data_IF_170009762204
#
_entry.id   IF_170009762204
#
_cell.length_a   1.000
_cell.length_b   1.000
_cell.length_c   1.000
_cell.angle_alpha   90.00
_cell.angle_beta   90.00
_cell.angle_gamma   90.00
#
_symmetry.space_group_name_H-M   'P 1'
#
loop_
_entity.id
_entity.type
_entity.pdbx_description
1 polymer ?
#
# COMPACT_ATOMS: atom_id res chain seq x y z
N UNK A 1 -34.79 32.34 -27.04
CA UNK A 1 -33.98 31.85 -27.75
C UNK A 1 -32.63 31.07 -27.12
N UNK A 2 -32.08 31.38 -26.14
CA UNK A 2 -30.59 31.34 -24.92
C UNK A 2 -31.02 29.79 -24.57
N UNK A 3 -32.31 29.22 -24.33
CA UNK A 3 -32.09 27.71 -23.79
C UNK A 3 -32.15 26.83 -24.22
N UNK A 4 -31.91 27.05 -26.19
CA UNK A 4 -31.30 25.81 -26.81
C UNK A 4 -30.24 26.19 -26.87
N UNK A 5 -29.29 26.72 -27.01
CA UNK A 5 -27.76 27.04 -26.31
C UNK A 5 -27.28 26.49 -25.35
N UNK A 6 -27.94 26.53 -24.39
CA UNK A 6 -27.53 26.09 -23.05
C UNK A 6 -26.75 24.67 -23.29
N UNK A 7 -27.34 24.12 -23.52
CA UNK A 7 -26.65 22.09 -23.66
C UNK A 7 -25.78 21.90 -24.61
N UNK A 8 -25.43 23.05 -25.66
CA UNK A 8 -24.43 23.00 -26.69
C UNK A 8 -23.15 23.74 -26.17
N UNK A 9 -23.27 24.47 -25.22
CA UNK A 9 -22.74 25.30 -24.49
C UNK A 9 -21.69 24.51 -23.37
N UNK A 10 -22.68 23.63 -22.50
CA UNK A 10 -22.17 22.83 -21.05
C UNK A 10 -21.46 21.71 -22.22
N UNK A 11 -21.93 20.92 -23.19
CA UNK A 11 -20.86 19.99 -23.71
C UNK A 11 -19.85 20.09 -24.41
N UNK A 12 -19.85 21.52 -25.09
CA UNK A 12 -18.53 22.40 -25.62
C UNK A 12 -17.57 22.35 -24.34
N UNK A 13 -17.92 22.70 -23.21
CA UNK A 13 -17.31 23.21 -21.97
C UNK A 13 -16.83 22.07 -21.38
N UNK A 14 -17.52 21.00 -21.42
CA UNK A 14 -17.20 19.51 -20.79
C UNK A 14 -16.11 19.14 -21.94
N UNK A 15 -16.38 18.86 -23.12
CA UNK A 15 -15.66 18.12 -24.25
C UNK A 15 -13.86 18.92 -24.66
N UNK A 16 -14.47 20.34 -24.40
CA UNK A 16 -12.97 20.94 -24.11
C UNK A 16 -12.00 20.85 -22.72
N UNK A 17 -12.95 21.19 -21.46
CA UNK A 17 -12.37 21.31 -20.05
C UNK A 17 -11.87 20.13 -19.86
N UNK A 18 -12.61 18.38 -20.01
CA UNK A 18 -11.72 17.84 -19.44
C UNK A 18 -10.43 17.17 -20.32
N UNK A 19 -10.33 16.79 -21.34
CA UNK A 19 -8.81 16.56 -21.98
C UNK A 19 -7.83 17.53 -21.51
N UNK A 20 -8.20 19.17 -21.19
CA UNK A 20 -7.03 20.11 -20.27
C UNK A 20 -6.98 19.55 -19.18
N UNK A 21 -7.76 19.40 -18.28
CA UNK A 21 -7.63 18.59 -16.39
C UNK A 21 -7.08 17.53 -16.86
N UNK A 22 -7.31 16.29 -17.67
CA UNK A 22 -6.61 15.45 -17.93
C UNK A 22 -5.09 15.60 -18.38
N UNK A 23 -4.85 16.07 -19.25
CA UNK A 23 -3.00 16.96 -19.77
C UNK A 23 -2.48 17.34 -18.66
N UNK A 24 -3.15 18.43 -17.70
CA UNK A 24 -2.79 18.97 -17.05
C UNK A 24 -2.48 18.39 -15.27
N UNK A 25 -2.58 16.88 -15.34
CA UNK A 25 -2.38 15.95 -14.38
C UNK A 25 -3.62 16.02 -13.12
N UNK A 26 -4.85 15.99 -13.41
CA UNK A 26 -5.73 16.97 -12.81
C UNK A 26 -6.92 15.87 -12.71
N UNK A 27 -6.48 14.28 -13.64
CA UNK A 27 -7.47 13.43 -13.59
C UNK A 27 -7.07 12.22 -12.74
N UNK A 28 -7.75 11.19 -12.49
CA UNK A 28 -7.71 10.36 -11.46
C UNK A 28 -6.91 9.59 -11.80
N UNK A 29 -6.25 9.30 -10.36
CA UNK A 29 -4.83 8.55 -10.70
C UNK A 29 -4.49 7.03 -10.09
N UNK A 30 -4.04 6.36 -10.39
CA UNK A 30 -3.77 4.98 -10.34
C UNK A 30 -2.85 4.83 -9.29
N UNK A 31 -3.41 4.14 -8.04
CA UNK A 31 -2.01 4.47 -6.91
C UNK A 31 -0.83 3.65 -7.69
N UNK A 32 0.73 4.05 -7.26
CA UNK A 32 2.07 2.96 -7.98
C UNK A 32 2.18 2.51 -6.61
N UNK A 33 2.78 1.52 -6.87
CA UNK A 33 3.22 0.14 -5.86
C UNK A 33 4.42 1.23 -4.64
N UNK A 34 4.97 2.43 -4.99
CA UNK A 34 5.16 2.73 -3.99
C UNK A 34 4.33 3.30 -2.96
N UNK A 35 2.99 3.79 -3.70
CA UNK A 35 1.99 4.77 -2.68
C UNK A 35 1.68 3.88 -1.66
N UNK A 36 1.56 2.40 -1.60
CA UNK A 36 1.22 1.54 -1.04
C UNK A 36 2.49 1.09 0.52
N UNK A 37 3.27 1.95 0.61
CA UNK A 37 4.82 1.97 1.40
C UNK A 37 4.43 2.77 2.35
N UNK A 38 3.99 2.53 3.49
CA UNK A 38 3.71 3.87 4.21
C UNK A 38 4.73 3.61 5.77
N UNK A 39 5.98 3.98 5.25
CA UNK A 39 6.50 3.81 6.70
C UNK A 39 6.29 4.43 8.04
N UNK A 40 6.28 3.45 9.57
CA UNK A 40 5.83 4.18 10.30
C UNK A 40 6.37 5.00 11.07
N UNK A 41 5.44 6.02 11.59
CA UNK A 41 5.95 7.35 11.82
C UNK A 41 5.51 7.85 13.47
N UNK A 42 4.45 7.15 13.65
CA UNK A 42 4.03 7.12 15.16
C UNK A 42 4.00 5.88 15.59
N UNK A 43 3.59 5.90 16.97
CA UNK A 43 3.47 4.59 17.46
C UNK A 43 2.37 3.87 17.29
N UNK A 44 1.42 4.28 16.79
CA UNK A 44 -0.37 3.96 16.36
C UNK A 44 0.07 2.71 15.84
N UNK A 45 -0.53 1.47 15.73
CA UNK A 45 -1.19 0.46 14.11
C UNK A 45 0.28 0.19 13.85
N UNK A 46 1.09 0.23 14.39
CA UNK A 46 2.47 -0.54 13.47
C UNK A 46 2.17 -1.95 12.93
N UNK A 47 2.66 -2.43 12.29
CA UNK A 47 2.90 -3.65 11.01
C UNK A 47 4.54 -4.05 10.58
N UNK A 48 4.64 -5.05 10.58
CA UNK A 48 6.06 -5.63 10.31
C UNK A 48 5.58 -6.08 8.60
N UNK A 49 6.40 -5.71 7.74
CA UNK A 49 6.02 -6.10 6.79
C UNK A 49 7.41 -6.95 5.86
N UNK A 50 7.44 -8.35 5.72
CA UNK A 50 8.36 -9.48 5.45
C UNK A 50 8.32 -9.10 4.03
N UNK A 51 7.56 -8.79 3.26
CA UNK A 51 7.71 -8.43 1.77
C UNK A 51 6.74 -8.11 0.89
N UNK A 52 6.67 -7.66 -0.34
CA UNK A 52 5.31 -7.83 -1.36
C UNK A 52 6.07 -8.50 -2.07
N UNK A 53 4.78 -9.48 -2.85
CA UNK A 53 4.78 -10.54 -3.93
C UNK A 53 3.84 -10.32 -4.61
N UNK A 54 3.94 -10.37 -6.38
CA UNK A 54 3.29 -10.17 -7.42
C UNK A 54 2.14 -11.70 -7.46
N UNK A 55 2.23 -12.29 -6.69
CA UNK A 55 1.08 -13.43 -6.48
C UNK A 55 1.24 -14.06 -5.02
N UNK A 56 0.02 -14.95 -5.00
CA UNK A 56 -0.50 -15.31 -3.61
C UNK A 56 0.59 -16.54 -3.13
N UNK A 57 0.76 -17.35 -3.92
CA UNK A 57 1.92 -18.04 -4.21
C UNK A 57 3.33 -18.04 -3.35
N UNK A 58 3.68 -16.65 -4.38
CA UNK A 58 5.12 -16.06 -3.52
C UNK A 58 5.02 -15.81 -1.80
N UNK A 59 3.76 -15.11 -1.46
CA UNK A 59 3.12 -14.61 0.15
C UNK A 59 3.18 -15.77 0.22
N UNK A 60 2.55 -16.54 0.20
CA UNK A 60 2.52 -17.90 1.27
C UNK A 60 3.69 -18.36 1.49
N UNK A 61 4.98 -18.33 0.03
CA UNK A 61 5.70 -19.17 0.76
C UNK A 61 6.71 -18.17 1.70
N UNK A 62 6.67 -17.14 1.23
CA UNK A 62 7.25 -16.03 2.67
C UNK A 62 6.63 -16.20 4.05
N UNK A 63 5.47 -16.45 4.07
CA UNK A 63 4.29 -16.50 5.11
C UNK A 63 4.99 -17.90 6.01
N UNK A 64 5.53 -18.93 5.51
CA UNK A 64 5.49 -20.87 5.69
C UNK A 64 6.56 -20.44 6.35
N UNK A 65 7.53 -19.71 5.44
CA UNK A 65 8.89 -19.24 5.83
C UNK A 65 9.46 -18.87 7.11
N UNK A 66 8.43 -17.50 7.64
CA UNK A 66 8.32 -16.95 8.56
C UNK A 66 7.61 -17.64 9.74
N UNK A 67 7.09 -18.17 9.43
CA UNK A 67 6.01 -19.23 10.21
C UNK A 67 6.79 -20.23 11.03
N UNK A 68 7.95 -20.96 10.31
CA UNK A 68 9.01 -21.88 10.71
C UNK A 68 10.14 -21.45 11.09
N UNK A 69 10.45 -20.31 10.57
CA UNK A 69 11.19 -19.25 11.77
C UNK A 69 10.99 -19.06 13.06
N UNK A 70 9.56 -18.86 13.72
CA UNK A 70 9.33 -19.13 14.97
C UNK A 70 8.09 -17.91 14.79
N UNK A 71 8.14 -16.94 13.78
CA UNK A 71 6.93 -15.69 13.81
C UNK A 71 5.62 -16.36 13.87
N UNK A 72 5.10 -15.71 14.73
CA UNK A 72 3.15 -16.03 15.09
C UNK A 72 2.63 -14.57 13.94
N UNK A 73 1.01 -15.28 14.15
CA UNK A 73 0.02 -14.48 13.23
C UNK A 73 0.96 -13.58 12.14
N UNK A 74 1.96 -14.20 11.17
CA UNK A 74 1.93 -13.55 9.73
C UNK A 74 1.11 -14.15 8.75
N UNK A 75 0.71 -13.12 8.70
CA UNK A 75 0.06 -12.83 7.79
C UNK A 75 -0.06 -12.55 6.26
N UNK A 76 -0.74 -13.26 5.76
CA UNK A 76 -1.04 -12.32 3.74
C UNK A 76 -1.93 -11.49 3.14
N UNK A 77 -1.72 -10.08 2.82
CA UNK A 77 -3.04 -9.33 3.23
C UNK A 77 -2.68 -8.52 1.59
N UNK A 78 -3.72 -8.18 0.67
CA UNK A 78 -3.57 -7.22 -0.74
C UNK A 78 -3.17 -5.96 0.26
N UNK A 79 -1.91 -5.27 -0.55
CA UNK A 79 -1.40 -4.22 -0.35
C UNK A 79 -2.28 -2.99 -0.79
N UNK A 80 -3.15 -3.34 -1.59
CA UNK A 80 -4.25 -1.99 -2.35
C UNK A 80 -3.80 -1.75 -4.20
N UNK A 81 -2.39 -1.50 -3.84
CA UNK A 81 -1.67 -1.19 -5.31
C UNK A 81 -1.13 -2.67 -5.63
N UNK A 82 -2.10 -3.99 -6.31
CA UNK A 82 -1.62 -5.09 -7.10
C UNK A 82 -0.72 -6.04 -6.44
N UNK A 83 0.20 -5.91 -5.26
CA UNK A 83 1.33 -6.98 -4.80
C UNK A 83 0.43 -7.28 -3.81
N UNK A 84 0.45 -8.72 -3.07
CA UNK A 84 0.29 -9.13 -1.67
C UNK A 84 1.69 -8.98 -0.78
N UNK A 85 1.08 -8.56 0.24
CA UNK A 85 2.24 -7.86 1.56
C UNK A 85 2.29 -9.28 2.62
N UNK A 86 3.24 -9.90 3.24
CA UNK A 86 3.47 -10.63 4.38
C UNK A 86 3.83 -9.89 5.65
N UNK A 87 2.46 -9.81 6.41
CA UNK A 87 3.01 -9.05 7.50
C UNK A 87 2.06 -9.80 8.74
N UNK A 88 3.07 -8.77 10.14
CA UNK A 88 2.86 -9.11 11.23
C UNK A 88 2.39 -7.54 11.99
N UNK A 89 1.03 -8.07 12.54
CA UNK A 89 0.44 -6.90 13.14
C UNK A 89 0.50 -6.40 14.49
N UNK A 90 0.16 -5.32 15.24
CA UNK A 90 0.62 -5.04 16.63
C UNK A 90 1.36 -5.22 17.43
N UNK A 91 2.26 -4.32 16.14
CA UNK A 91 3.80 -3.85 17.09
C UNK A 91 2.98 -3.06 17.99
N UNK A 92 3.53 -2.89 19.08
CA UNK A 92 2.89 -1.78 20.46
C UNK A 92 3.89 -0.26 20.42
N UNK A 93 5.08 0.14 19.89
CA UNK A 93 5.89 1.35 19.21
C UNK A 93 6.53 1.16 18.34
N UNK A 94 7.53 2.14 17.53
CA UNK A 94 8.64 2.23 16.63
C UNK A 94 9.65 1.60 17.96
N UNK A 95 10.05 1.68 18.86
CA UNK A 95 11.01 0.95 19.67
C UNK A 95 10.87 -0.77 19.97
N UNK A 96 9.59 -1.22 19.96
CA UNK A 96 9.77 -2.99 20.00
C UNK A 96 9.84 -3.00 18.84
N UNK A 97 9.20 -2.10 17.78
CA UNK A 97 9.14 -2.71 16.39
C UNK A 97 10.79 -2.87 15.74
N UNK A 98 11.70 -1.52 16.37
CA UNK A 98 13.21 -1.70 15.61
C UNK A 98 13.72 -2.42 17.02
N UNK A 99 13.58 -3.38 18.01
CA UNK A 99 14.18 -4.08 18.78
C UNK A 99 13.52 -5.77 17.59
N UNK A 100 12.23 -6.09 16.94
CA UNK A 100 11.77 -6.89 16.19
C UNK A 100 12.64 -7.31 15.02
N UNK A 101 12.75 -5.76 14.29
CA UNK A 101 14.18 -5.92 12.86
C UNK A 101 15.38 -6.61 13.32
N UNK A 102 15.85 -5.78 14.38
CA UNK A 102 16.80 -6.40 15.00
C UNK A 102 17.27 -7.69 15.26
N UNK A 103 16.19 -8.74 16.02
CA UNK A 103 15.39 -9.98 16.00
C UNK A 103 15.36 -10.95 14.89
N UNK A 104 14.48 -10.22 14.06
CA UNK A 104 14.19 -10.94 12.26
C UNK A 104 15.36 -11.13 11.34
N UNK A 105 16.68 -9.76 11.40
CA UNK A 105 17.98 -9.70 10.98
C UNK A 105 18.36 -11.20 11.00
N UNK A 106 18.65 -11.68 12.59
CA UNK A 106 19.38 -12.41 12.78
C UNK A 106 18.68 -13.85 12.15
N UNK A 107 17.80 -14.16 11.60
CA UNK A 107 17.12 -15.26 11.03
C UNK A 107 16.85 -14.97 9.46
N UNK A 108 17.45 -13.65 9.12
CA UNK A 108 17.63 -13.14 7.75
C UNK A 108 16.40 -12.96 6.94
N UNK A 109 15.85 -12.42 7.78
CA UNK A 109 14.55 -11.27 7.56
C UNK A 109 15.13 -10.08 7.54
N UNK A 110 14.27 -9.21 6.73
CA UNK A 110 14.67 -8.03 6.83
C UNK A 110 12.82 -7.19 6.68
N UNK A 111 12.37 -7.22 7.66
CA UNK A 111 11.09 -6.59 7.68
C UNK A 111 11.14 -4.84 7.59
N UNK A 112 10.09 -4.26 7.32
CA UNK A 112 10.16 -3.24 7.14
C UNK A 112 9.20 -2.55 8.30
N UNK A 113 9.40 -1.71 8.88
CA UNK A 113 7.87 -1.26 9.83
C UNK A 113 6.84 -0.20 9.06
N UNK A 114 6.00 -0.54 9.14
CA UNK A 114 4.87 0.17 7.80
C UNK A 114 3.31 0.47 9.19
N UNK A 115 3.21 1.91 8.69
CA UNK A 115 1.76 2.30 9.12
C UNK A 115 0.69 1.15 8.53
N UNK A 116 0.30 0.31 9.90
CA UNK A 116 -1.64 -0.71 9.22
C UNK A 116 -2.40 0.60 8.50
N UNK A 117 -3.21 -0.20 7.65
CA UNK A 117 -4.37 0.84 7.52
C UNK A 117 -5.09 1.48 8.39
#
# INVERSE_FOLDING_TARGET
>A
MSRRLLPWIVLVVFALGYPLVVLGGGGPRFPSRGDCVRPATSDQNIEAVFGRFGTTAAAESMQRRAARSGFKNVQVESDGCGLFKVTLHGIPSLEVGREFIAEAQRVGFHPMLEQAP
#
